data_IF_477823485715
#
_entry.id   IF_477823485715
#
_cell.length_a   1.000
_cell.length_b   1.000
_cell.length_c   1.000
_cell.angle_alpha   90.00
_cell.angle_beta   90.00
_cell.angle_gamma   90.00
#
_symmetry.space_group_name_H-M   'P 1'
#
loop_
_entity.id
_entity.type
_entity.pdbx_description
1 polymer ?
#
# COMPACT_ATOMS: atom_id res chain seq x y z
N UNK A 1 74.85 6.11 43.57
CA UNK A 1 74.75 5.86 42.40
C UNK A 1 73.62 4.81 42.27
N UNK A 2 72.71 5.37 42.53
CA UNK A 2 71.07 4.52 42.55
C UNK A 2 70.42 5.76 41.91
N UNK A 3 70.58 6.49 40.97
CA UNK A 3 69.08 7.28 40.52
C UNK A 3 69.07 6.96 39.18
N UNK A 4 69.59 6.34 38.40
CA UNK A 4 68.93 5.99 36.74
C UNK A 4 68.31 4.93 36.72
N UNK A 5 68.52 3.85 37.80
CA UNK A 5 67.70 2.53 37.93
C UNK A 5 65.96 2.99 38.16
N UNK A 6 65.97 4.00 39.01
CA UNK A 6 64.65 4.09 39.42
C UNK A 6 63.67 5.06 38.70
N UNK A 7 64.73 6.24 37.72
CA UNK A 7 64.16 6.76 36.69
C UNK A 7 63.22 5.85 35.69
N UNK A 8 64.63 4.59 35.54
CA UNK A 8 64.13 4.32 34.35
C UNK A 8 62.93 2.88 34.50
N UNK A 9 63.07 2.62 36.20
CA UNK A 9 61.37 1.93 36.93
C UNK A 9 60.51 3.06 36.48
N UNK A 10 60.64 3.86 36.89
CA UNK A 10 59.39 4.80 37.08
C UNK A 10 58.72 5.37 35.78
N UNK A 11 59.51 5.29 34.76
CA UNK A 11 59.21 5.69 32.94
C UNK A 11 58.65 4.15 32.64
N UNK A 12 58.78 3.08 32.95
CA UNK A 12 58.44 2.04 32.42
C UNK A 12 56.85 1.87 33.50
N UNK A 13 56.52 2.30 34.54
CA UNK A 13 55.18 1.99 34.96
C UNK A 13 54.62 3.49 34.45
N UNK A 14 55.07 4.45 34.22
CA UNK A 14 54.27 5.54 33.73
C UNK A 14 53.58 5.08 32.40
N UNK A 15 54.55 4.46 31.45
CA UNK A 15 54.43 4.04 30.42
C UNK A 15 53.17 2.88 29.64
N UNK A 16 53.50 1.67 31.24
CA UNK A 16 52.32 0.85 31.13
C UNK A 16 51.03 1.61 31.63
N UNK A 17 50.86 2.21 32.35
CA UNK A 17 49.78 2.90 33.33
C UNK A 17 48.97 3.59 31.99
N UNK A 18 50.27 4.26 31.13
CA UNK A 18 49.16 4.72 29.94
C UNK A 18 48.62 3.98 29.19
N UNK A 19 49.29 2.65 28.23
CA UNK A 19 48.73 1.83 27.55
C UNK A 19 47.51 1.48 28.52
N UNK A 20 47.51 0.50 29.35
CA UNK A 20 46.40 0.40 30.22
C UNK A 20 44.86 1.37 30.17
N UNK A 21 45.62 2.36 30.40
CA UNK A 21 44.13 3.64 30.25
C UNK A 21 43.63 3.90 28.99
N UNK A 22 44.69 3.85 27.91
CA UNK A 22 44.09 3.82 26.40
C UNK A 22 43.39 2.24 26.38
N UNK A 23 43.87 1.50 26.32
CA UNK A 23 42.75 -0.15 26.46
C UNK A 23 41.70 0.11 27.03
N UNK A 24 41.70 0.40 28.70
CA UNK A 24 40.34 0.76 29.03
C UNK A 24 39.23 1.38 28.50
N UNK A 25 39.63 2.76 27.97
CA UNK A 25 38.76 3.89 27.43
C UNK A 25 38.58 3.35 25.87
N UNK A 26 39.59 2.84 25.01
CA UNK A 26 38.98 1.88 24.16
C UNK A 26 37.89 0.73 23.92
N UNK A 27 38.03 0.43 25.09
CA UNK A 27 36.66 -0.93 25.87
C UNK A 27 35.27 -0.48 26.29
N UNK A 28 35.62 0.83 26.49
CA UNK A 28 34.14 1.61 27.34
C UNK A 28 33.36 2.21 25.62
N UNK A 29 34.40 2.76 24.95
CA UNK A 29 33.68 3.22 23.55
C UNK A 29 32.86 2.00 23.18
N UNK A 30 33.58 0.92 22.90
CA UNK A 30 33.29 -0.16 22.52
C UNK A 30 32.27 -0.64 23.00
N UNK A 31 32.11 -0.79 23.93
CA UNK A 31 30.38 -1.12 24.94
C UNK A 31 29.75 0.20 24.93
N UNK A 32 30.20 1.46 24.63
CA UNK A 32 28.75 2.30 24.71
C UNK A 32 28.00 2.26 23.29
N UNK A 33 28.86 2.03 22.22
CA UNK A 33 28.83 2.15 20.90
C UNK A 33 27.16 0.62 20.75
N UNK A 34 28.34 -0.34 21.28
CA UNK A 34 27.20 -1.81 21.38
C UNK A 34 26.13 -1.58 22.04
N UNK A 35 26.23 -0.19 23.07
CA UNK A 35 24.76 -0.49 24.08
C UNK A 35 23.83 0.66 22.91
N UNK A 36 24.53 1.63 22.72
CA UNK A 36 23.76 2.16 21.31
C UNK A 36 23.01 1.70 19.92
N UNK A 37 23.91 0.90 19.57
CA UNK A 37 23.37 -0.05 19.14
C UNK A 37 22.57 -1.17 19.28
N UNK A 38 22.24 -1.56 20.18
CA UNK A 38 21.18 -2.42 21.11
C UNK A 38 20.07 -1.50 21.08
N UNK A 39 20.55 -0.68 21.28
CA UNK A 39 19.00 0.35 22.34
C UNK A 39 18.34 0.98 20.85
N UNK A 40 19.45 1.13 19.78
CA UNK A 40 18.49 1.74 18.43
C UNK A 40 17.90 0.67 17.63
N UNK A 41 18.64 -1.04 17.73
CA UNK A 41 18.04 -2.11 17.63
C UNK A 41 16.52 -2.23 18.50
N UNK A 42 16.36 -2.34 19.82
CA UNK A 42 15.43 -2.23 20.49
C UNK A 42 13.95 -1.18 20.26
N UNK A 43 14.53 -0.29 20.09
CA UNK A 43 13.52 1.45 19.97
C UNK A 43 13.12 1.42 18.62
N UNK A 44 13.96 0.42 17.26
CA UNK A 44 13.31 0.32 16.47
C UNK A 44 12.13 -1.50 16.49
N UNK A 45 12.53 -2.01 17.01
CA UNK A 45 11.52 -2.82 17.49
C UNK A 45 10.31 -3.10 18.33
N UNK A 46 10.77 -1.65 19.43
CA UNK A 46 9.66 -0.70 20.04
C UNK A 46 8.43 -0.15 19.25
N UNK A 47 8.83 0.56 18.23
CA UNK A 47 8.25 0.91 16.69
C UNK A 47 7.39 -0.02 16.31
N UNK A 48 7.57 -1.10 15.89
CA UNK A 48 6.53 -2.42 15.47
C UNK A 48 5.54 -3.08 16.32
N UNK A 49 5.74 -2.86 17.74
CA UNK A 49 4.49 -2.98 18.76
C UNK A 49 3.28 -2.13 18.31
N UNK A 50 2.65 -2.58 17.60
CA UNK A 50 0.91 -2.71 17.64
C UNK A 50 0.10 -1.39 16.89
N UNK A 51 1.02 -1.31 15.71
CA UNK A 51 0.02 0.30 14.83
C UNK A 51 -0.82 -0.33 13.94
N UNK A 52 -1.81 -0.31 14.32
CA UNK A 52 -3.24 -0.88 13.82
C UNK A 52 -3.14 -0.26 12.42
N UNK A 53 -3.96 -1.11 11.50
CA UNK A 53 -3.56 -1.32 9.95
C UNK A 53 -4.84 -0.83 9.69
N UNK A 54 -5.26 -0.18 8.34
CA UNK A 54 -6.26 0.28 7.95
C UNK A 54 -6.35 0.44 6.46
N UNK A 55 -7.37 -1.06 6.20
CA UNK A 55 -7.09 -0.90 4.39
C UNK A 55 -8.65 -0.19 3.93
N UNK A 56 -8.59 0.27 2.98
CA UNK A 56 -9.67 0.60 2.10
C UNK A 56 -10.01 -0.08 0.95
N UNK A 57 -11.06 -0.14 0.34
CA UNK A 57 -11.48 -0.03 -1.17
C UNK A 57 -10.65 0.53 -2.45
N UNK A 58 -9.96 0.30 -2.78
CA UNK A 58 -9.81 0.71 -4.22
C UNK A 58 -11.01 1.28 -4.73
N UNK A 59 -11.17 2.43 -5.70
CA UNK A 59 -12.25 2.65 -6.46
C UNK A 59 -12.94 1.45 -7.55
N UNK A 60 -11.65 1.06 -8.19
CA UNK A 60 -12.00 0.18 -9.43
C UNK A 60 -12.49 -1.40 -8.37
N UNK A 61 -12.28 -2.01 -7.33
CA UNK A 61 -12.75 -2.73 -6.55
C UNK A 61 -14.38 -3.15 -6.87
N UNK A 62 -14.39 -4.76 -6.99
CA UNK A 62 -15.88 -5.25 -7.27
C UNK A 62 -16.11 -5.05 -5.97
N UNK A 63 -17.78 -4.04 -5.84
CA UNK A 63 -18.50 -4.03 -4.53
C UNK A 63 -19.38 -4.68 -3.93
N UNK A 64 -19.83 -5.82 -4.42
CA UNK A 64 -20.40 -7.16 -4.05
C UNK A 64 -19.61 -8.10 -3.12
N UNK A 65 -18.40 -7.98 -3.52
CA UNK A 65 -17.31 -8.73 -3.10
C UNK A 65 -16.86 -8.17 -1.53
N UNK A 66 -16.59 -6.46 -2.02
CA UNK A 66 -16.31 -5.74 -0.56
C UNK A 66 -16.86 -5.79 0.30
N UNK A 67 -18.54 -5.57 -0.21
CA UNK A 67 -19.05 -5.81 0.78
C UNK A 67 -19.79 -6.95 1.92
N UNK A 68 -19.20 -8.30 1.23
CA UNK A 68 -19.00 -9.47 1.68
C UNK A 68 -17.91 -9.65 2.74
N UNK A 69 -16.97 -9.15 2.12
CA UNK A 69 -15.61 -8.99 2.65
C UNK A 69 -16.39 -8.19 4.38
N UNK A 70 -16.66 -7.25 4.17
CA UNK A 70 -17.02 -6.24 5.29
C UNK A 70 -18.04 -7.32 6.24
N UNK A 71 -19.29 -7.94 5.79
CA UNK A 71 -19.79 -9.00 6.60
C UNK A 71 -19.10 -10.06 7.30
N UNK A 72 -17.71 -10.33 6.54
CA UNK A 72 -16.77 -11.38 7.22
C UNK A 72 -15.76 -11.06 8.20
N UNK A 73 -15.77 -9.50 7.87
CA UNK A 73 -14.52 -8.76 9.10
C UNK A 73 -15.57 -8.75 10.28
N UNK A 74 -16.67 -8.18 10.25
CA UNK A 74 -17.75 -8.40 11.32
C UNK A 74 -17.79 -9.18 12.65
N UNK A 75 -17.81 -10.41 11.04
CA UNK A 75 -17.80 -11.70 12.40
C UNK A 75 -17.01 -12.19 13.17
N UNK A 76 -16.13 -11.63 12.31
CA UNK A 76 -14.41 -12.19 12.85
C UNK A 76 -14.01 -11.27 13.57
N UNK A 77 -14.14 -9.89 13.50
CA UNK A 77 -13.70 -8.56 14.62
C UNK A 77 -15.05 -8.09 14.89
N UNK A 78 -16.08 -8.26 15.89
CA UNK A 78 -17.43 -7.92 16.21
C UNK A 78 -17.30 -6.39 17.05
N UNK A 79 -16.10 -6.42 18.09
CA UNK A 79 -16.10 -5.23 18.25
C UNK A 79 -15.03 -4.15 17.87
N UNK A 80 -14.84 -4.10 16.15
CA UNK A 80 -14.21 -3.37 15.81
C UNK A 80 -14.50 -2.61 14.58
N UNK A 81 -14.33 -1.20 15.11
CA UNK A 81 -15.53 -0.25 14.06
C UNK A 81 -14.66 -0.47 12.73
N UNK A 82 -16.00 -0.59 11.84
CA UNK A 82 -16.03 -0.54 10.31
C UNK A 82 -16.82 1.06 10.17
N UNK A 83 -15.28 1.94 10.00
CA UNK A 83 -15.78 3.36 9.35
C UNK A 83 -15.75 3.64 7.69
N UNK A 84 -16.58 4.59 7.37
CA UNK A 84 -16.65 4.57 5.90
C UNK A 84 -15.62 3.41 5.35
N UNK A 85 -15.96 2.30 5.22
CA UNK A 85 -15.62 1.28 4.77
C UNK A 85 -14.20 1.09 4.73
N UNK A 86 -13.69 1.50 5.96
CA UNK A 86 -12.42 0.80 6.26
C UNK A 86 -11.97 0.24 7.15
N UNK A 87 -11.56 -1.18 7.01
CA UNK A 87 -11.40 -2.43 7.62
C UNK A 87 -10.10 -2.09 8.61
N UNK A 88 -10.31 -1.92 9.90
CA UNK A 88 -8.93 -1.88 10.95
C UNK A 88 -8.11 -2.82 11.30
N UNK A 89 -6.89 -3.33 11.75
CA UNK A 89 -6.60 -4.77 11.73
C UNK A 89 -5.87 -4.54 13.25
N UNK A 90 -5.67 -5.28 13.86
CA UNK A 90 -4.34 -5.30 14.79
C UNK A 90 -3.41 -4.74 14.85
N UNK A 91 -2.86 -6.09 13.51
CA UNK A 91 -1.11 -5.88 12.62
C UNK A 91 -1.71 -5.90 11.44
N UNK A 92 -0.59 -6.05 10.52
CA UNK A 92 -0.64 -5.93 9.08
C UNK A 92 -0.49 -7.51 8.74
N UNK A 93 0.31 -8.12 9.35
CA UNK A 93 -0.39 -10.30 9.67
C UNK A 93 -1.30 -10.59 9.92
N UNK A 94 -2.87 -9.78 10.71
CA UNK A 94 -4.20 -10.04 10.93
C UNK A 94 -4.85 -9.81 9.86
N UNK A 95 -4.61 -8.82 9.21
CA UNK A 95 -4.80 -8.12 7.64
C UNK A 95 -4.66 -9.23 6.36
N UNK A 96 -3.38 -9.66 6.39
CA UNK A 96 -2.80 -10.74 5.52
C UNK A 96 -3.48 -12.43 5.87
N UNK A 97 -3.61 -12.26 6.71
CA UNK A 97 -4.47 -13.82 7.00
C UNK A 97 -5.72 -13.66 6.59
N UNK A 98 -6.42 -12.41 7.12
CA UNK A 98 -7.93 -11.78 6.49
C UNK A 98 -7.94 -12.13 4.97
N UNK A 99 -7.01 -11.20 4.41
CA UNK A 99 -7.54 -11.01 2.79
C UNK A 99 -7.06 -12.53 2.26
N UNK A 100 -6.23 -12.98 2.95
CA UNK A 100 -5.68 -14.57 2.13
C UNK A 100 -7.21 -15.30 2.45
N UNK A 101 -7.97 -15.30 3.08
CA UNK A 101 -9.05 -16.48 3.30
C UNK A 101 -10.09 -15.59 2.18
N UNK A 102 -10.38 -14.55 2.13
CA UNK A 102 -10.94 -14.23 1.04
C UNK A 102 -10.69 -14.53 -0.05
N UNK A 103 -9.57 -14.37 -0.31
CA UNK A 103 -9.21 -14.96 -1.82
C UNK A 103 -9.07 -16.52 -2.07
N UNK A 104 -9.04 -17.04 -0.97
CA UNK A 104 -9.37 -18.29 -1.00
C UNK A 104 -10.66 -19.21 -0.56
N UNK A 105 -11.51 -18.30 -0.58
CA UNK A 105 -13.39 -18.52 -0.55
C UNK A 105 -13.77 -19.09 -1.72
N UNK A 106 -14.72 -19.90 -1.38
CA UNK A 106 -15.72 -20.51 -2.42
C UNK A 106 -17.01 -19.93 -2.72
N UNK A 107 -17.22 -19.01 -3.45
CA UNK A 107 -15.97 -18.56 -4.72
C UNK A 107 -15.04 -17.81 -4.41
N UNK A 108 -13.88 -17.79 -5.07
CA UNK A 108 -12.90 -16.77 -4.65
C UNK A 108 -13.27 -15.66 -4.79
N UNK A 109 -12.99 -14.28 -3.75
CA UNK A 109 -13.67 -13.32 -4.45
C UNK A 109 -12.45 -12.51 -5.14
N UNK A 110 -12.92 -10.97 -5.60
CA UNK A 110 -12.25 -10.16 -6.37
C UNK A 110 -12.23 -8.80 -5.34
N UNK A 111 -10.94 -8.53 -5.30
CA UNK A 111 -10.66 -7.16 -4.83
C UNK A 111 -9.54 -6.40 -4.50
N UNK A 112 -8.92 -5.26 -4.53
CA UNK A 112 -7.90 -4.49 -4.50
C UNK A 112 -8.27 -3.73 -3.23
N UNK A 113 -7.87 -4.07 -1.93
CA UNK A 113 -7.27 -3.01 -0.92
C UNK A 113 -6.30 -2.27 -0.67
N UNK A 114 -6.53 -0.93 -0.32
CA UNK A 114 -5.23 -0.04 -0.24
C UNK A 114 -5.04 -0.24 1.63
N UNK A 115 -3.89 -0.51 1.77
CA UNK A 115 -3.48 0.07 3.23
C UNK A 115 -3.45 1.72 3.36
N UNK A 116 -4.21 2.13 4.16
CA UNK A 116 -3.97 3.89 4.65
C UNK A 116 -3.40 3.85 5.82
N UNK A 117 -2.87 5.06 6.42
CA UNK A 117 -2.01 5.35 7.59
C UNK A 117 -3.60 5.78 8.23
N UNK A 118 -2.63 6.73 9.66
CA UNK A 118 -4.29 6.91 10.60
C UNK A 118 -4.51 8.09 10.35
N UNK A 119 -3.82 8.76 8.82
CA UNK A 119 -4.42 9.98 8.74
C UNK A 119 -5.01 10.03 7.26
N UNK A 120 -5.78 8.64 6.89
CA UNK A 120 -6.17 8.09 5.68
C UNK A 120 -5.51 8.19 4.56
N UNK A 121 -4.13 8.91 4.58
CA UNK A 121 -3.19 8.46 3.40
C UNK A 121 -2.66 6.98 2.55
N UNK A 122 -2.97 6.57 1.49
CA UNK A 122 -2.17 5.46 1.58
C UNK A 122 -0.67 4.99 1.69
N UNK A 123 -0.76 4.18 2.13
CA UNK A 123 1.15 3.99 2.48
C UNK A 123 1.65 3.11 1.45
N UNK A 124 1.17 3.42 0.06
CA UNK A 124 1.30 1.73 -0.96
C UNK A 124 1.39 0.59 -0.68
N UNK A 125 1.36 -0.20 0.36
CA UNK A 125 0.88 -1.37 0.71
C UNK A 125 -0.72 -1.62 -0.15
N UNK A 126 -0.79 -2.61 -0.61
CA UNK A 126 -1.57 -2.96 -1.36
C UNK A 126 -1.68 -4.86 -1.31
N UNK A 127 -3.66 -5.14 -1.28
CA UNK A 127 -3.95 -6.63 -1.33
C UNK A 127 -4.92 -6.72 -2.16
N UNK A 128 -4.42 -7.59 -3.14
CA UNK A 128 -5.21 -8.14 -4.47
C UNK A 128 -5.60 -9.46 -4.52
N UNK A 129 -6.82 -9.80 -5.26
CA UNK A 129 -7.26 -11.27 -5.53
C UNK A 129 -7.94 -10.69 -7.07
N UNK A 130 -7.64 -11.59 -8.10
CA UNK A 130 -8.34 -11.72 -8.74
C UNK A 130 -9.82 -12.26 -8.93
N UNK A 131 -9.79 -13.70 -8.39
CA UNK A 131 -10.41 -14.41 -8.14
C UNK A 131 -9.78 -15.91 -8.19
N UNK A 132 -8.76 -16.11 -8.68
CA UNK A 132 -7.73 -16.88 -9.14
C UNK A 132 -7.51 -18.07 -7.85
N UNK A 133 -8.23 -17.62 -6.65
CA UNK A 133 -7.49 -18.42 -5.16
C UNK A 133 -6.16 -18.06 -4.93
N UNK A 134 -5.96 -16.86 -5.34
CA UNK A 134 -4.96 -16.47 -4.72
C UNK A 134 -5.09 -15.13 -4.18
N UNK A 135 -3.89 -14.82 -3.23
CA UNK A 135 -3.84 -13.38 -2.38
C UNK A 135 -2.27 -12.90 -3.39
N UNK A 136 -2.38 -11.53 -3.58
CA UNK A 136 -1.34 -10.95 -4.31
C UNK A 136 -0.85 -10.08 -3.20
N UNK A 137 0.21 -9.03 -3.18
CA UNK A 137 0.48 -8.28 -2.02
C UNK A 137 1.58 -7.59 -2.10
N UNK A 138 1.81 -5.85 -1.55
CA UNK A 138 3.04 -5.59 -1.77
C UNK A 138 2.36 -3.93 -1.97
N UNK A 139 3.25 -3.29 -2.98
CA UNK A 139 3.13 -2.16 -3.57
C UNK A 139 2.70 -2.48 -5.16
N UNK A 140 1.72 -1.84 -5.95
CA UNK A 140 1.35 -2.04 -7.15
C UNK A 140 2.56 -2.68 -8.46
N UNK A 141 3.19 -2.34 -8.64
CA UNK A 141 4.37 -2.64 -9.39
C UNK A 141 4.90 -3.75 -8.67
N UNK A 142 4.99 -4.42 -7.82
CA UNK A 142 5.34 -6.04 -7.25
C UNK A 142 4.12 -6.71 -7.43
N UNK A 143 2.93 -6.43 -7.35
CA UNK A 143 1.29 -7.27 -7.59
C UNK A 143 1.57 -7.22 -8.85
N UNK A 144 1.69 -6.69 -9.98
CA UNK A 144 1.72 -6.42 -11.42
C UNK A 144 2.90 -7.69 -11.97
N UNK A 145 4.41 -7.64 -11.26
CA UNK A 145 5.17 -8.73 -11.68
C UNK A 145 4.46 -10.18 -11.06
N UNK A 146 4.04 -10.64 -9.24
CA UNK A 146 4.05 -11.68 -9.64
C UNK A 146 2.43 -12.27 -10.26
N UNK A 147 1.55 -11.15 -11.04
CA UNK A 147 0.75 -11.58 -11.57
C UNK A 147 1.31 -12.09 -13.19
N UNK A 148 2.22 -11.22 -13.84
CA UNK A 148 2.76 -11.72 -15.11
C UNK A 148 3.88 -12.98 -14.61
N UNK A 149 4.36 -13.43 -13.48
CA UNK A 149 4.33 -15.05 -13.33
C UNK A 149 3.50 -15.75 -12.97
N UNK A 150 2.34 -15.39 -12.10
CA UNK A 150 1.05 -16.93 -12.43
C UNK A 150 0.52 -16.92 -13.65
N UNK A 151 1.04 -15.86 -14.35
CA UNK A 151 0.49 -15.61 -16.46
C UNK A 151 1.12 -16.69 -16.60
N UNK A 152 2.28 -16.58 -16.66
CA UNK A 152 3.52 -17.73 -17.08
C UNK A 152 3.22 -18.85 -16.65
N UNK A 153 2.85 -19.03 -15.55
CA UNK A 153 2.21 -20.66 -14.78
C UNK A 153 0.63 -20.94 -15.89
N UNK A 154 0.22 -20.19 -15.54
CA UNK A 154 -1.43 -19.98 -16.28
C UNK A 154 -1.85 -19.33 -17.34
N UNK A 155 -1.52 -19.26 -18.53
CA UNK A 155 -0.93 -18.76 -19.78
C UNK A 155 -2.83 -18.23 -20.00
N UNK A 156 -3.78 -18.90 -19.79
CA UNK A 156 -4.64 -19.14 -20.56
C UNK A 156 -5.95 -18.66 -19.28
N UNK A 157 -5.58 -18.18 -18.20
CA UNK A 157 -6.33 -17.71 -16.64
C UNK A 157 -6.85 -16.31 -17.25
N UNK A 158 -8.41 -16.48 -17.58
CA UNK A 158 -9.22 -14.94 -18.23
C UNK A 158 -8.94 -14.00 -16.37
N UNK A 159 -8.88 -14.33 -15.12
CA UNK A 159 -8.65 -13.83 -14.05
C UNK A 159 -7.27 -13.19 -14.01
N UNK A 160 -6.37 -13.49 -14.20
CA UNK A 160 -5.04 -13.14 -14.47
C UNK A 160 -5.07 -12.01 -15.73
N UNK A 161 -5.50 -12.31 -16.45
CA UNK A 161 -5.78 -11.33 -17.48
C UNK A 161 -6.27 -10.13 -16.95
N UNK A 162 -7.50 -10.45 -16.68
CA UNK A 162 -8.14 -9.11 -15.74
C UNK A 162 -7.59 -8.71 -14.76
N UNK A 163 -6.93 -9.57 -13.79
CA UNK A 163 -6.57 -8.73 -13.21
C UNK A 163 -5.10 -8.00 -13.52
N UNK A 164 -4.13 -8.58 -14.31
CA UNK A 164 -3.03 -7.50 -15.11
C UNK A 164 -4.01 -5.70 -15.33
N UNK A 165 -4.77 -5.85 -16.23
CA UNK A 165 -5.52 -4.88 -16.49
C UNK A 165 -6.36 -4.25 -15.48
N UNK A 166 -6.57 -4.17 -14.10
CA UNK A 166 -6.94 -4.10 -13.03
C UNK A 166 -5.77 -3.06 -11.98
N UNK A 167 -4.63 -4.03 -12.17
CA UNK A 167 -3.56 -3.26 -11.80
C UNK A 167 -2.67 -2.00 -12.71
N UNK A 168 -2.73 -2.10 -14.09
CA UNK A 168 -2.53 -1.41 -15.12
C UNK A 168 -3.24 -0.38 -15.03
N UNK A 169 -4.24 -0.10 -14.42
CA UNK A 169 -5.21 1.28 -14.86
C UNK A 169 -5.02 1.61 -13.14
N UNK A 170 -4.99 1.15 -12.14
CA UNK A 170 -4.44 1.80 -10.68
C UNK A 170 -2.92 2.23 -10.81
N UNK A 171 -1.99 1.82 -11.41
CA UNK A 171 -0.93 2.53 -11.41
C UNK A 171 -0.77 3.42 -12.41
N UNK A 172 -2.04 3.90 -13.15
CA UNK A 172 -2.32 5.33 -14.30
C UNK A 172 -3.92 5.48 -14.01
N UNK A 173 -3.82 6.31 -12.87
CA UNK A 173 -5.33 6.76 -12.68
C UNK A 173 -5.81 7.71 -13.67
N UNK A 174 -4.46 8.65 -14.37
CA UNK A 174 -4.80 10.16 -15.07
C UNK A 174 -5.61 9.25 -16.42
N UNK A 175 -5.09 7.93 -17.03
CA UNK A 175 -5.70 7.64 -18.11
C UNK A 175 -7.60 7.60 -17.98
N UNK A 176 -7.99 7.42 -17.18
CA UNK A 176 -9.22 7.14 -16.42
C UNK A 176 -10.16 8.67 -17.17
N UNK A 177 -9.38 9.44 -16.51
CA UNK A 177 -9.87 10.96 -16.16
C UNK A 177 -10.28 11.05 -17.34
N UNK A 178 -9.11 10.99 -18.44
CA UNK A 178 -8.91 11.29 -19.88
C UNK A 178 -9.64 10.70 -20.83
N UNK A 179 -9.58 9.57 -20.69
CA UNK A 179 -11.40 9.15 -21.20
C UNK A 179 -12.61 9.16 -20.85
N UNK A 180 -12.61 9.65 -19.89
CA UNK A 180 -14.23 10.10 -18.94
C UNK A 180 -14.41 11.35 -19.45
N UNK A 181 -13.69 12.57 -19.41
CA UNK A 181 -13.68 13.61 -20.02
C UNK A 181 -13.90 14.01 -21.56
N UNK A 182 -13.26 12.71 -21.99
CA UNK A 182 -13.78 12.83 -23.69
C UNK A 182 -14.85 12.57 -24.23
N UNK A 183 -15.61 11.32 -23.13
CA UNK A 183 -16.96 10.58 -22.92
C UNK A 183 -17.95 11.94 -22.87
N UNK A 184 -17.61 12.60 -21.88
CA UNK A 184 -18.23 13.87 -21.60
C UNK A 184 -18.75 14.97 -22.87
N UNK A 185 -17.15 15.06 -23.41
CA UNK A 185 -17.33 16.09 -24.62
C UNK A 185 -17.59 15.72 -25.79
N UNK A 186 -17.95 14.54 -26.49
CA UNK A 186 -18.49 13.91 -27.03
C UNK A 186 -19.94 13.62 -27.19
N UNK A 187 -20.45 13.61 -25.56
CA UNK A 187 -21.47 13.76 -25.53
C UNK A 187 -22.79 15.10 -25.62
N UNK A 188 -22.06 15.85 -25.73
CA UNK A 188 -22.22 17.18 -26.22
C UNK A 188 -22.13 17.77 -27.65
N UNK A 189 -22.30 16.84 -28.41
CA UNK A 189 -22.38 17.20 -29.82
C UNK A 189 -24.31 17.07 -30.40
N UNK A 190 -24.48 18.34 -30.30
CA UNK A 190 -26.22 17.85 -30.36
C UNK A 190 -26.30 17.57 -31.39
N UNK A 191 -27.08 16.30 -31.36
CA UNK A 191 -27.90 15.84 -32.42
C UNK A 191 -28.85 16.67 -33.21
N UNK A 192 -28.57 16.93 -34.96
CA UNK A 192 -29.37 17.99 -35.08
C UNK A 192 -30.48 16.95 -35.30
N UNK A 193 -31.61 17.63 -34.42
CA UNK A 193 -33.35 16.85 -34.63
C UNK A 193 -33.48 17.49 -35.79
N UNK A 194 -33.84 16.98 -37.05
CA UNK A 194 -34.52 16.84 -38.20
C UNK A 194 -36.20 17.60 -37.84
N UNK A 195 -36.43 18.41 -37.42
CA UNK A 195 -37.72 19.12 -36.84
C UNK A 195 -38.54 19.74 -38.41
N UNK A 196 -39.89 19.09 -38.55
CA UNK A 196 -40.43 20.10 -39.75
C UNK A 196 -40.53 21.01 -39.36
N UNK A 197 -40.53 21.74 -40.76
CA UNK A 197 -41.35 23.20 -40.64
C UNK A 197 -42.88 23.21 -40.75
N UNK A 198 -43.05 24.52 -39.82
CA UNK A 198 -43.88 24.84 -40.35
C UNK A 198 -44.56 26.71 -40.19
N UNK A 199 -44.22 27.37 -41.38
CA UNK A 199 -45.19 28.75 -40.88
C UNK A 199 -44.73 29.20 -42.55
N UNK A 200 -44.91 28.93 -43.84
CA UNK A 200 -45.09 29.77 -45.11
C UNK A 200 -46.53 30.19 -44.78
N UNK A 201 -46.38 32.05 -44.27
CA UNK A 201 -47.26 32.56 -44.48
C UNK A 201 -47.10 33.66 -45.75
N UNK A 202 -47.89 33.53 -46.50
CA UNK A 202 -47.99 34.33 -48.19
C UNK A 202 -48.95 35.41 -47.46
N UNK A 203 -48.87 37.14 -48.16
CA UNK A 203 -49.90 37.71 -47.79
C UNK A 203 -50.22 37.68 -48.59
N UNK A 204 -52.27 37.82 -48.48
CA UNK A 204 -53.17 37.97 -49.47
C UNK A 204 -53.85 39.27 -49.93
N UNK A 205 -53.43 39.52 -50.95
CA UNK A 205 -53.84 41.13 -51.13
C UNK A 205 -55.63 40.92 -51.60
N UNK A 206 -56.00 42.04 -50.52
CA UNK A 206 -56.73 42.37 -50.59
C UNK A 206 -57.91 43.50 -51.95
N UNK A 207 -58.48 43.34 -52.50
CA UNK A 207 -59.07 44.58 -53.81
C UNK A 207 -59.71 45.66 -52.74
N UNK A 208 -59.40 46.84 -53.64
CA UNK A 208 -60.83 47.72 -53.72
C UNK A 208 -60.31 48.90 -54.55
#
# INVERSE_FOLDING_TARGET
MSTKEEQLKKLQEEEKRRDEAFALAREQEERKDKERKDAALAAEEEQQIGQETYFTPSPNTNKSDWEKIIEDYKKKYPDEPVKDNVLVFPTREDAINFFQQQASANPPRKFLGTEIDASGKPTGFNVFSCGDGKLYQGSLNEIQDQLKEAQKAKPDDPNIKEGLAIIARALNPAQDFRAALKETKDADEPQQSTAPNPLSTKPRTAPL
#
